data_IF_319896411092
#
_entry.id   IF_319896411092
#
_cell.length_a   1.000
_cell.length_b   1.000
_cell.length_c   1.000
_cell.angle_alpha   90.00
_cell.angle_beta   90.00
_cell.angle_gamma   90.00
#
_symmetry.space_group_name_H-M   'P 1'
#
loop_
_entity.id
_entity.type
_entity.pdbx_description
1 polymer ?
#
# COMPACT_ATOMS: atom_id res chain seq x y z
N UNK A 1 5.89 -25.74 -19.38
CA UNK A 1 5.76 -26.94 -18.25
C UNK A 1 6.84 -26.26 -17.25
N UNK A 2 8.31 -25.42 -17.66
CA UNK A 2 8.78 -24.77 -16.12
C UNK A 2 8.17 -23.76 -15.46
N UNK A 3 7.55 -23.04 -16.43
CA UNK A 3 6.81 -21.83 -15.66
C UNK A 3 5.50 -21.83 -14.43
N UNK A 4 4.58 -22.47 -14.72
CA UNK A 4 3.83 -23.46 -13.79
C UNK A 4 4.14 -24.15 -12.57
N UNK A 5 5.68 -25.08 -13.02
CA UNK A 5 6.31 -25.33 -11.90
C UNK A 5 6.90 -24.39 -10.37
N UNK A 6 7.50 -23.12 -11.18
CA UNK A 6 7.88 -21.84 -10.36
C UNK A 6 6.92 -21.64 -9.95
N UNK A 7 5.41 -21.36 -10.90
CA UNK A 7 4.52 -20.47 -9.87
C UNK A 7 4.31 -21.00 -8.86
N UNK A 8 3.69 -22.68 -8.79
CA UNK A 8 3.68 -23.52 -7.77
C UNK A 8 4.28 -23.64 -6.62
N UNK A 9 5.89 -23.61 -6.69
CA UNK A 9 6.52 -23.58 -5.66
C UNK A 9 6.94 -22.46 -4.88
N UNK A 10 6.78 -21.24 -6.02
CA UNK A 10 6.86 -19.75 -5.61
C UNK A 10 5.40 -19.36 -4.69
N UNK A 11 4.12 -19.86 -5.01
CA UNK A 11 3.01 -19.96 -3.92
C UNK A 11 3.15 -20.60 -2.63
N UNK A 12 3.87 -21.63 -2.52
CA UNK A 12 3.72 -22.47 -1.25
C UNK A 12 5.42 -21.50 -0.35
N UNK A 13 6.32 -21.04 -0.62
CA UNK A 13 6.97 -19.77 -0.20
C UNK A 13 6.64 -18.75 0.62
N UNK A 14 5.50 -17.97 -0.64
CA UNK A 14 4.76 -17.22 -0.23
C UNK A 14 4.10 -17.58 0.92
N UNK A 15 3.14 -18.47 0.99
CA UNK A 15 2.12 -18.84 1.71
C UNK A 15 3.03 -19.35 3.36
N UNK A 16 4.11 -19.81 3.14
CA UNK A 16 4.77 -20.37 4.60
C UNK A 16 5.66 -18.81 5.23
N UNK A 17 6.19 -17.60 4.07
CA UNK A 17 6.55 -16.93 4.75
C UNK A 17 4.91 -15.53 5.47
N UNK A 18 3.92 -15.77 4.87
CA UNK A 18 2.83 -15.27 5.50
C UNK A 18 1.83 -15.51 6.68
N UNK A 19 1.71 -16.90 6.36
CA UNK A 19 1.39 -18.01 7.45
C UNK A 19 2.37 -18.54 8.64
N UNK A 20 2.77 -18.81 8.25
CA UNK A 20 4.45 -19.33 9.45
C UNK A 20 5.26 -18.71 9.57
N UNK A 21 5.68 -17.56 9.28
CA UNK A 21 6.64 -16.30 9.86
C UNK A 21 6.09 -15.29 9.80
N UNK A 22 4.50 -14.98 9.57
CA UNK A 22 4.52 -13.71 8.93
C UNK A 22 5.06 -12.32 9.43
N UNK A 23 5.93 -12.79 7.93
CA UNK A 23 7.10 -11.72 7.17
C UNK A 23 6.82 -10.91 6.23
N UNK A 24 5.53 -11.43 5.53
CA UNK A 24 4.59 -10.63 4.52
C UNK A 24 3.19 -10.61 4.51
N UNK A 25 2.33 -9.54 4.18
CA UNK A 25 0.72 -9.44 4.01
C UNK A 25 0.64 -9.79 2.35
N UNK A 26 -0.41 -10.41 2.48
CA UNK A 26 -1.06 -10.77 1.22
C UNK A 26 -2.13 -9.22 1.12
N UNK A 27 -2.12 -8.54 0.32
CA UNK A 27 -3.09 -7.25 -0.08
C UNK A 27 -3.94 -7.62 -1.18
N UNK A 28 -5.14 -7.30 -1.45
CA UNK A 28 -6.24 -7.03 -2.53
C UNK A 28 -6.85 -5.97 -2.69
N UNK A 29 -7.10 -5.66 -3.82
CA UNK A 29 -7.77 -3.98 -3.83
C UNK A 29 -9.44 -4.16 -2.73
N UNK A 30 -9.51 -3.12 -1.99
CA UNK A 30 -10.83 -3.12 -1.32
C UNK A 30 -12.12 -3.80 -2.30
N UNK A 31 -12.97 -4.64 -1.67
CA UNK A 31 -14.35 -5.29 -2.31
C UNK A 31 -13.87 -6.12 -3.66
N UNK A 32 -12.25 -6.23 -3.87
CA UNK A 32 -12.37 -7.48 -4.99
C UNK A 32 -12.74 -8.96 -4.33
N UNK A 33 -12.94 -9.59 -5.35
CA UNK A 33 -13.59 -10.82 -5.72
C UNK A 33 -12.08 -11.44 -4.71
N UNK A 34 -12.50 -12.39 -3.19
CA UNK A 34 -11.03 -13.13 -2.85
C UNK A 34 -10.34 -14.13 -3.88
N UNK A 35 -11.07 -14.73 -4.80
CA UNK A 35 -9.94 -15.27 -6.33
C UNK A 35 -8.95 -14.32 -6.95
N UNK A 36 -9.03 -13.24 -6.44
CA UNK A 36 -8.60 -11.80 -7.78
C UNK A 36 -7.13 -12.40 -7.57
N UNK A 37 -6.66 -12.23 -8.93
CA UNK A 37 -5.31 -12.50 -9.08
C UNK A 37 -4.44 -11.16 -9.24
N UNK A 38 -4.81 -10.27 -8.88
CA UNK A 38 -4.72 -8.86 -8.04
C UNK A 38 -4.57 -8.70 -6.97
N UNK A 39 -2.98 -9.09 -6.73
CA UNK A 39 -2.20 -8.94 -5.42
C UNK A 39 -1.14 -8.84 -5.06
N UNK A 40 -0.99 -8.73 -4.28
CA UNK A 40 0.45 -7.62 -3.88
C UNK A 40 0.97 -8.52 -2.13
N UNK A 41 1.96 -8.09 -2.29
CA UNK A 41 2.82 -9.02 -1.04
C UNK A 41 3.91 -7.59 -0.40
N UNK A 42 3.51 -7.82 0.60
CA UNK A 42 4.30 -6.02 1.55
C UNK A 42 4.90 -7.36 2.38
N UNK A 43 6.13 -6.68 2.58
CA UNK A 43 7.09 -7.53 3.84
C UNK A 43 5.92 -6.24 5.41
N UNK A 44 5.86 -7.45 6.31
CA UNK A 44 5.35 -6.73 7.77
C UNK A 44 5.58 -5.82 8.09
N UNK A 45 6.95 -5.73 8.20
CA UNK A 45 7.54 -5.45 9.04
C UNK A 45 8.85 -3.61 8.81
N UNK A 46 8.72 -2.66 8.92
CA UNK A 46 9.73 -1.36 8.44
C UNK A 46 10.88 -2.26 8.36
N UNK A 47 11.84 -2.45 9.71
CA UNK A 47 13.19 -2.81 9.62
C UNK A 47 13.18 -3.98 8.27
N UNK A 48 12.86 -4.89 8.39
CA UNK A 48 13.04 -5.84 7.12
C UNK A 48 13.30 -4.83 5.68
N UNK A 49 12.03 -4.01 5.45
CA UNK A 49 11.60 -3.19 4.63
C UNK A 49 12.67 -2.34 4.22
N UNK A 50 13.20 -1.49 5.04
CA UNK A 50 14.13 -0.98 4.92
C UNK A 50 15.87 -1.43 5.13
N UNK A 51 16.03 -3.15 5.46
CA UNK A 51 17.00 -4.01 5.17
C UNK A 51 17.41 -4.04 3.94
N UNK A 52 16.13 -4.54 3.19
CA UNK A 52 16.24 -5.44 1.61
C UNK A 52 16.32 -4.73 0.88
N UNK A 53 15.94 -3.22 1.18
CA UNK A 53 15.42 -2.23 0.11
C UNK A 53 17.18 -1.48 -0.07
N UNK A 54 17.72 -1.15 1.09
CA UNK A 54 19.09 -0.55 1.31
C UNK A 54 19.95 -1.30 1.19
N UNK A 55 19.95 -2.25 2.57
CA UNK A 55 21.41 -2.50 3.06
C UNK A 55 21.54 -4.14 2.33
N UNK A 56 20.92 -5.14 1.79
CA UNK A 56 21.15 -6.24 1.59
C UNK A 56 21.47 -5.78 -0.46
N UNK A 57 20.98 -4.77 -0.86
CA UNK A 57 20.16 -4.42 -2.32
C UNK A 57 21.72 -3.63 -2.97
N UNK A 58 22.52 -3.08 -1.82
CA UNK A 58 23.44 -2.80 -1.82
C UNK A 58 24.55 -2.90 -0.92
N UNK A 59 24.49 -4.20 -0.65
CA UNK A 59 25.97 -4.83 0.46
C UNK A 59 27.55 -4.73 0.09
N UNK A 60 27.46 -4.83 -1.40
CA UNK A 60 28.38 -4.35 -2.47
C UNK A 60 29.40 -3.14 -1.94
N UNK A 61 28.27 -1.73 -1.83
CA UNK A 61 28.92 -0.72 -1.21
C UNK A 61 29.69 -1.15 0.30
N UNK A 62 28.93 -1.54 1.25
CA UNK A 62 29.21 -1.68 2.29
C UNK A 62 30.72 -2.63 2.34
N UNK A 63 30.71 -3.59 1.86
CA UNK A 63 32.29 -4.47 1.68
C UNK A 63 33.30 -3.59 1.07
N UNK A 64 32.87 -2.63 0.18
CA UNK A 64 34.22 -1.93 -0.02
C UNK A 64 34.33 -0.76 0.47
N UNK A 65 33.28 -0.42 1.88
CA UNK A 65 33.64 0.39 2.86
C UNK A 65 32.78 2.01 2.10
N UNK A 66 32.12 1.94 1.07
CA UNK A 66 32.13 3.00 0.53
C UNK A 66 30.43 3.67 1.10
N UNK A 67 30.17 4.07 2.34
CA UNK A 67 29.40 4.20 2.96
C UNK A 67 28.58 5.80 2.93
N UNK A 68 29.18 6.23 1.93
CA UNK A 68 28.89 7.74 1.10
C UNK A 68 27.92 7.47 0.35
N UNK A 69 28.34 6.48 -0.92
CA UNK A 69 27.28 6.78 -2.13
C UNK A 69 26.25 5.55 -1.05
N UNK A 70 26.59 4.59 -0.32
CA UNK A 70 25.21 4.16 0.44
C UNK A 70 24.54 5.15 1.03
N UNK A 71 24.90 6.16 1.83
CA UNK A 71 24.39 7.06 2.25
C UNK A 71 23.12 8.13 1.36
N UNK A 72 23.96 8.45 0.01
CA UNK A 72 23.75 9.10 -0.99
C UNK A 72 22.31 8.59 -1.72
N UNK A 73 22.45 7.15 -1.51
CA UNK A 73 21.47 6.21 -2.42
C UNK A 73 20.17 6.23 -1.58
N UNK A 74 20.45 6.09 -0.26
CA UNK A 74 19.40 6.33 1.18
C UNK A 74 18.33 7.31 1.11
N UNK A 75 19.39 8.69 1.21
CA UNK A 75 18.61 10.05 0.86
C UNK A 75 17.74 10.23 -0.12
N UNK A 76 18.25 10.08 -1.48
CA UNK A 76 17.31 9.80 -2.43
C UNK A 76 16.18 9.10 -2.50
N UNK A 77 16.35 8.16 -2.28
CA UNK A 77 14.80 6.74 -2.13
C UNK A 77 13.99 6.78 -1.01
N UNK A 78 14.57 7.69 0.46
CA UNK A 78 13.98 7.51 1.75
C UNK A 78 12.24 8.03 1.34
N UNK A 79 12.23 9.44 0.51
CA UNK A 79 11.22 9.42 0.35
C UNK A 79 9.85 8.69 0.23
N UNK A 80 10.35 7.73 -0.86
CA UNK A 80 9.19 6.50 -1.19
C UNK A 80 9.01 5.63 -0.69
N UNK A 81 10.54 5.08 0.45
CA UNK A 81 10.19 4.05 1.54
C UNK A 81 9.26 4.89 2.52
N UNK A 82 9.31 6.07 3.14
CA UNK A 82 9.23 6.84 3.88
C UNK A 82 7.47 6.72 3.98
N UNK A 83 7.34 6.88 2.27
CA UNK A 83 5.47 7.07 2.14
C UNK A 83 4.76 5.86 2.31
N UNK A 84 5.19 4.47 2.16
CA UNK A 84 4.76 3.46 2.47
C UNK A 84 4.43 3.05 4.34
N UNK A 85 5.15 3.53 4.90
CA UNK A 85 5.17 3.62 6.41
C UNK A 85 4.11 4.59 6.98
N UNK A 86 4.02 6.02 5.95
CA UNK A 86 3.16 6.35 6.28
C UNK A 86 1.23 6.32 6.12
N UNK A 87 1.12 5.39 4.78
CA UNK A 87 -0.21 4.97 4.09
C UNK A 87 -0.25 3.68 5.66
N UNK A 88 0.83 2.78 6.32
CA UNK A 88 0.30 2.09 6.81
C UNK A 88 0.21 2.57 8.36
N UNK A 89 0.52 3.86 8.75
CA UNK A 89 0.25 4.87 9.84
C UNK A 89 -0.97 5.39 9.60
N UNK A 90 -1.79 6.16 8.76
CA UNK A 90 -3.27 6.03 8.53
C UNK A 90 -4.04 5.22 8.51
N UNK A 91 -3.49 3.82 7.83
CA UNK A 91 -4.59 3.11 7.75
C UNK A 91 -4.62 2.28 9.10
N UNK A 92 -4.03 2.21 10.27
CA UNK A 92 -4.07 1.63 11.31
C UNK A 92 -4.79 2.56 12.12
N UNK A 93 -4.54 4.18 12.16
CA UNK A 93 -5.25 4.77 12.71
C UNK A 93 -6.78 5.33 12.35
N UNK A 94 -7.23 4.93 11.05
CA UNK A 94 -8.61 4.73 10.51
C UNK A 94 -9.31 3.56 10.71
N UNK A 95 -8.48 2.02 11.50
CA UNK A 95 -8.99 0.72 11.94
C UNK A 95 -9.14 1.36 13.27
N UNK A 96 -7.96 2.31 14.11
CA UNK A 96 -8.50 2.36 15.33
C UNK A 96 -9.85 2.71 15.56
N UNK A 97 -10.52 3.45 14.96
CA UNK A 97 -11.54 4.84 14.75
C UNK A 97 -12.54 3.77 15.48
N UNK A 98 -12.48 2.42 14.40
CA UNK A 98 -13.27 1.63 14.74
C UNK A 98 -15.14 1.78 14.16
N UNK A 99 -15.00 2.79 13.23
CA UNK A 99 -16.08 3.20 12.52
C UNK A 99 -16.65 3.06 10.95
N UNK A 100 -15.73 1.88 10.63
CA UNK A 100 -15.13 1.62 9.08
C UNK A 100 -15.78 -0.06 9.29
N UNK A 101 -16.89 -0.34 8.47
CA UNK A 101 -16.88 -1.61 8.30
C UNK A 101 -15.54 -2.36 7.27
N UNK A 102 -15.10 -1.68 6.46
CA UNK A 102 -14.06 -2.12 5.53
C UNK A 102 -12.79 -0.82 5.80
N UNK A 103 -11.80 -1.36 5.25
CA UNK A 103 -10.69 -0.26 5.16
C UNK A 103 -9.75 -1.36 4.48
N UNK A 104 -9.00 -0.56 3.35
CA UNK A 104 -7.86 -0.99 2.41
C UNK A 104 -7.62 0.37 1.24
N UNK A 105 -6.98 -0.43 0.65
CA UNK A 105 -6.07 0.39 -0.95
C UNK A 105 -7.30 -0.25 -2.32
N UNK A 106 -7.17 0.78 -3.29
CA UNK A 106 -7.74 0.53 -4.64
C UNK A 106 -6.68 0.13 -5.69
N UNK A 107 -6.41 -0.26 -6.10
CA UNK A 107 -5.50 0.10 -7.40
C UNK A 107 -6.24 -1.15 -8.57
N UNK A 108 -6.44 -0.69 -9.74
CA UNK A 108 -6.47 -1.56 -11.09
C UNK A 108 -5.47 -2.46 -11.33
N UNK A 109 -5.75 -3.37 -12.82
CA UNK A 109 -4.75 -4.28 -13.01
C UNK A 109 -3.42 -3.80 -13.75
N UNK A 110 -3.45 -2.18 -14.35
CA UNK A 110 -2.84 -1.26 -15.10
C UNK A 110 -2.01 -0.63 -13.84
N UNK A 111 -2.40 -0.39 -12.44
CA UNK A 111 -1.96 0.37 -11.81
C UNK A 111 -1.79 2.27 -12.18
N UNK A 112 -2.98 2.71 -13.24
CA UNK A 112 -3.27 3.62 -13.57
C UNK A 112 -4.52 4.70 -12.39
N UNK A 113 -5.25 3.44 -11.70
CA UNK A 113 -6.26 4.13 -10.68
C UNK A 113 -5.58 3.51 -9.28
N UNK A 114 -4.60 4.25 -8.79
CA UNK A 114 -4.62 3.52 -7.68
C UNK A 114 -4.93 4.24 -6.13
N UNK A 115 -5.68 4.27 -5.41
CA UNK A 115 -6.20 5.13 -3.92
C UNK A 115 -5.23 4.51 -2.64
N UNK A 116 -4.67 5.36 -2.08
CA UNK A 116 -3.80 4.57 -0.85
C UNK A 116 -4.62 4.08 0.12
N UNK A 117 -6.06 4.73 0.77
CA UNK A 117 -6.64 4.44 1.44
C UNK A 117 -8.47 4.81 1.21
N UNK A 118 -8.88 3.51 1.20
CA UNK A 118 -10.48 3.71 1.39
C UNK A 118 -10.99 3.03 2.75
N UNK A 119 -11.73 3.73 3.65
CA UNK A 119 -12.25 3.87 4.55
C UNK A 119 -14.61 3.65 4.30
N UNK A 120 -15.07 2.37 4.84
CA UNK A 120 -16.30 2.41 3.88
C UNK A 120 -16.96 1.85 5.49
N UNK A 121 -18.13 2.77 5.57
CA UNK A 121 -19.50 2.08 6.52
C UNK A 121 -20.16 1.75 5.75
N UNK A 122 -20.85 0.74 5.80
CA UNK A 122 -22.18 0.01 4.91
C UNK A 122 -23.26 0.58 5.56
N UNK A 123 -23.14 0.81 7.08
CA UNK A 123 -24.43 1.24 7.64
C UNK A 123 -24.76 2.51 7.74
N UNK A 124 -24.14 3.33 7.45
CA UNK A 124 -24.44 5.27 7.25
C UNK A 124 -24.00 5.01 5.35
N UNK A 125 -23.80 4.40 4.73
CA UNK A 125 -23.69 4.57 3.59
C UNK A 125 -22.73 5.67 3.05
N UNK A 126 -21.54 5.48 3.88
CA UNK A 126 -20.22 6.41 3.62
C UNK A 126 -18.99 6.12 3.03
N UNK A 127 -18.19 6.57 2.38
CA UNK A 127 -17.18 6.08 2.04
C UNK A 127 -16.05 7.24 1.96
N UNK A 128 -15.14 6.95 2.96
CA UNK A 128 -13.52 7.85 2.68
C UNK A 128 -12.55 7.65 1.59
N UNK A 129 -12.48 8.52 0.86
CA UNK A 129 -11.39 8.13 0.06
C UNK A 129 -9.84 9.13 0.04
N UNK A 130 -8.59 8.50 0.44
CA UNK A 130 -8.02 9.23 0.69
C UNK A 130 -6.91 9.11 0.17
N UNK A 131 -6.11 10.24 0.20
CA UNK A 131 -4.65 10.73 -0.61
C UNK A 131 -3.74 10.50 0.55
N UNK A 132 -2.52 9.77 0.36
CA UNK A 132 -1.38 9.82 1.33
C UNK A 132 0.14 10.33 0.88
N UNK A 133 0.20 11.60 1.19
CA UNK A 133 1.55 11.70 0.80
C UNK A 133 2.59 12.42 1.68
N UNK A 134 3.45 12.86 1.75
CA UNK A 134 4.52 12.99 2.84
C UNK A 134 4.25 14.47 3.13
N UNK A 135 4.33 15.39 1.91
CA UNK A 135 4.36 16.80 1.92
C UNK A 135 2.67 16.81 1.08
N UNK A 136 2.36 17.99 2.38
CA UNK A 136 0.50 18.19 2.00
C UNK A 136 0.64 19.11 0.50
N UNK A 137 1.66 19.67 -0.28
CA UNK A 137 1.82 20.49 -1.71
C UNK A 137 1.53 19.63 -2.32
N UNK A 138 2.02 17.95 -2.37
CA UNK A 138 2.18 16.96 -3.21
C UNK A 138 0.73 15.96 -3.45
N UNK A 139 -0.08 16.51 -2.58
CA UNK A 139 -1.72 16.25 -2.96
C UNK A 139 -2.56 16.65 -4.11
N UNK A 140 -2.96 15.86 -4.85
CA UNK A 140 -3.53 16.00 -6.25
C UNK A 140 -5.41 15.90 -6.01
N UNK A 141 -5.94 16.50 -5.33
CA UNK A 141 -7.26 16.75 -5.13
C UNK A 141 -8.09 16.36 -6.07
N UNK A 142 -7.66 17.34 -7.23
CA UNK A 142 -8.73 17.10 -8.20
C UNK A 142 -8.57 15.31 -9.33
N UNK A 143 -7.28 14.96 -9.22
CA UNK A 143 -6.73 13.74 -9.54
C UNK A 143 -7.49 12.90 -8.46
N UNK A 144 -7.32 13.04 -7.10
CA UNK A 144 -8.22 12.30 -6.44
C UNK A 144 -9.38 11.78 -6.69
N UNK A 145 -10.69 13.14 -7.03
CA UNK A 145 -11.58 12.74 -7.22
C UNK A 145 -12.06 11.97 -8.16
N UNK A 146 -11.16 12.08 -9.61
CA UNK A 146 -11.41 11.52 -10.92
C UNK A 146 -11.44 10.11 -10.38
N UNK A 147 -9.93 9.20 -9.79
CA UNK A 147 -9.88 7.86 -9.65
C UNK A 147 -11.49 7.58 -8.27
N UNK A 148 -11.99 8.44 -7.30
CA UNK A 148 -12.86 8.26 -6.66
C UNK A 148 -14.07 7.81 -7.10
N UNK A 149 -14.25 8.85 -8.83
CA UNK A 149 -15.49 8.09 -9.23
C UNK A 149 -15.45 6.85 -9.93
N UNK A 150 -14.24 6.75 -10.60
CA UNK A 150 -14.04 5.24 -11.49
C UNK A 150 -14.26 4.27 -10.55
N UNK A 151 -13.70 4.27 -8.96
CA UNK A 151 -13.68 3.64 -8.04
C UNK A 151 -15.24 3.67 -7.74
N UNK A 152 -16.11 4.40 -7.56
CA UNK A 152 -17.51 4.39 -7.35
C UNK A 152 -18.09 3.69 -7.85
N UNK A 153 -18.01 3.73 -9.52
CA UNK A 153 -18.75 3.08 -10.41
C UNK A 153 -18.95 1.52 -10.46
N UNK A 154 -17.27 0.99 -10.12
CA UNK A 154 -16.35 -0.21 -10.47
C UNK A 154 -17.06 -0.83 -9.03
N UNK A 155 -16.92 -0.24 -7.86
CA UNK A 155 -17.37 -0.65 -6.57
C UNK A 155 -19.03 -1.06 -6.55
N UNK A 156 -20.04 -0.36 -7.50
CA UNK A 156 -21.41 -0.37 -7.08
C UNK A 156 -21.32 0.64 -6.05
N UNK A 157 -21.41 1.83 -5.50
CA UNK A 157 -21.16 2.67 -4.72
C UNK A 157 -21.82 3.40 -4.94
N UNK A 158 -22.81 3.27 -5.50
CA UNK A 158 -24.08 4.58 -6.41
C UNK A 158 -24.50 5.36 -5.36
N UNK A 159 -24.87 4.64 -4.38
CA UNK A 159 -26.27 5.17 -2.87
C UNK A 159 -25.04 5.98 -2.20
N UNK A 160 -23.60 6.02 -1.55
CA UNK A 160 -22.93 6.15 -0.97
C UNK A 160 -22.42 7.78 -0.86
N UNK A 161 -22.45 8.06 0.40
CA UNK A 161 -21.92 9.21 0.45
C UNK A 161 -20.70 9.61 0.13
N UNK A 162 -19.71 9.80 -0.83
CA UNK A 162 -18.10 10.05 -1.29
C UNK A 162 -17.44 11.15 0.01
N UNK A 163 -16.66 11.03 0.78
CA UNK A 163 -15.92 11.81 1.17
C UNK A 163 -14.39 11.87 0.90
N UNK A 164 -14.02 12.54 0.44
CA UNK A 164 -12.39 12.92 -0.32
C UNK A 164 -11.69 14.18 1.07
N UNK A 165 -10.64 13.04 1.29
CA UNK A 165 -9.42 13.83 1.91
C UNK A 165 -8.00 13.75 1.72
N UNK A 166 -6.78 14.44 1.98
CA UNK A 166 -5.61 14.61 1.37
C UNK A 166 -4.90 14.53 3.09
N UNK A 167 -4.05 13.66 3.20
CA UNK A 167 -3.68 13.09 4.45
C UNK A 167 -2.28 13.59 4.36
N UNK A 168 -0.96 13.93 5.54
CA UNK A 168 0.24 14.07 5.11
C UNK A 168 0.94 13.95 6.46
N UNK A 169 2.21 14.35 6.37
CA UNK A 169 3.17 13.92 7.98
C UNK A 169 2.17 15.23 8.77
N UNK A 170 1.96 16.63 8.17
CA UNK A 170 1.09 17.54 9.06
C UNK A 170 0.06 17.14 9.39
N UNK A 171 -0.89 16.05 9.34
CA UNK A 171 -1.99 15.64 9.91
C UNK A 171 -1.35 14.23 11.31
N UNK A 172 -0.44 14.51 11.22
CA UNK A 172 0.20 13.20 12.20
C UNK A 172 0.34 13.32 13.57
#
# INVERSE_FOLDING_TARGET
KIEVVIEKELGGYLSRLEKDFNLIEKTIPILAKVETKNVRYRLTDNFLTFWFRFIFKYNYLIEIGSYKQLRNIIERDYETFSGLALEKYFRTLFIEQENYTRIGGFWDRRGENEIDLIAINEFDKTANIVEIKRQKKNIDMERLHEKGIVFKITAGLNDYQIIYQGLSMEDM
#
